data_IF_294501139002
#
_entry.id   IF_294501139002
#
_cell.length_a   1.000
_cell.length_b   1.000
_cell.length_c   1.000
_cell.angle_alpha   90.00
_cell.angle_beta   90.00
_cell.angle_gamma   90.00
#
_symmetry.space_group_name_H-M   'P 1'
#
loop_
_entity.id
_entity.type
_entity.pdbx_description
1 polymer ?
#
# COMPACT_ATOMS: atom_id res chain seq x y z
N UNK A 1 -39.21 7.52 40.04
CA UNK A 1 -37.90 6.50 40.07
C UNK A 1 -36.53 7.42 39.89
N UNK A 2 -35.73 6.70 41.02
CA UNK A 2 -34.16 7.65 41.03
C UNK A 2 -33.36 6.52 40.13
N UNK A 3 -32.87 7.83 39.26
CA UNK A 3 -31.71 7.37 38.02
C UNK A 3 -30.62 6.97 38.87
N UNK A 4 -29.96 5.91 38.85
CA UNK A 4 -28.85 5.74 39.49
C UNK A 4 -27.69 6.75 39.16
N UNK A 5 -27.03 6.71 40.66
CA UNK A 5 -26.17 8.04 41.01
C UNK A 5 -24.82 7.73 40.20
N UNK A 6 -24.62 9.01 39.70
CA UNK A 6 -22.74 9.00 38.88
C UNK A 6 -21.83 8.70 39.46
N UNK A 7 -21.76 6.35 38.71
CA UNK A 7 -20.39 6.20 39.10
C UNK A 7 -19.67 6.92 37.62
N UNK A 8 -18.62 7.40 38.13
CA UNK A 8 -18.07 7.95 37.41
C UNK A 8 -16.75 7.73 36.66
N UNK A 9 -16.56 6.63 35.42
CA UNK A 9 -15.17 6.05 34.82
C UNK A 9 -14.97 7.38 34.48
N UNK A 10 -13.74 7.09 35.32
CA UNK A 10 -13.00 8.32 34.82
C UNK A 10 -11.89 7.95 33.83
N UNK A 11 -11.29 8.76 32.19
CA UNK A 11 -10.61 7.83 32.05
C UNK A 11 -9.17 8.25 32.29
N UNK A 12 -7.84 7.35 31.39
CA UNK A 12 -6.28 7.10 32.09
C UNK A 12 -5.85 8.70 32.64
N UNK A 13 -6.40 9.69 32.11
CA UNK A 13 -5.82 11.00 32.77
C UNK A 13 -7.15 11.81 34.02
N UNK A 14 -7.50 10.96 34.24
CA UNK A 14 -8.77 11.35 35.99
C UNK A 14 -9.77 12.73 35.04
N UNK A 15 -9.89 12.82 34.10
CA UNK A 15 -11.00 13.98 33.10
C UNK A 15 -12.30 12.91 33.44
N UNK A 16 -13.44 13.73 33.43
CA UNK A 16 -15.08 13.74 33.32
C UNK A 16 -15.31 13.64 31.67
N UNK A 17 -15.14 12.07 31.45
CA UNK A 17 -16.00 11.95 30.31
C UNK A 17 -17.03 12.43 30.04
N UNK A 18 -17.53 13.51 29.67
CA UNK A 18 -19.06 14.25 29.49
C UNK A 18 -19.20 13.71 28.43
N UNK A 19 -20.56 12.58 28.37
CA UNK A 19 -21.57 12.17 27.31
C UNK A 19 -22.36 13.56 27.05
N UNK A 20 -22.17 13.81 25.58
CA UNK A 20 -22.58 14.95 24.91
C UNK A 20 -24.22 14.84 24.79
N UNK A 21 -24.87 16.15 25.47
CA UNK A 21 -26.13 16.05 25.84
C UNK A 21 -26.68 16.21 24.10
N UNK A 22 -27.82 15.74 24.04
CA UNK A 22 -28.97 15.94 22.85
C UNK A 22 -28.82 17.73 22.25
N UNK A 23 -28.93 18.08 22.67
CA UNK A 23 -29.15 19.76 22.53
C UNK A 23 -27.87 20.26 21.82
N UNK A 24 -26.57 19.71 22.06
CA UNK A 24 -25.15 19.89 21.81
C UNK A 24 -25.10 18.89 20.15
N UNK A 25 -25.90 17.72 20.35
CA UNK A 25 -26.01 17.27 18.88
C UNK A 25 -26.81 17.32 17.81
N UNK A 26 -28.07 18.27 18.34
CA UNK A 26 -28.74 19.14 17.35
C UNK A 26 -27.82 20.59 16.97
N UNK A 27 -27.32 21.14 17.78
CA UNK A 27 -26.29 22.26 17.74
C UNK A 27 -25.19 21.77 16.45
N UNK A 28 -24.56 21.05 16.60
CA UNK A 28 -23.59 20.38 16.21
C UNK A 28 -23.45 18.64 16.08
N UNK A 29 -24.10 18.36 14.73
CA UNK A 29 -23.69 16.71 14.22
C UNK A 29 -22.63 16.62 14.44
N UNK A 30 -22.52 15.01 14.46
CA UNK A 30 -21.68 13.98 14.59
C UNK A 30 -20.74 14.14 13.41
N UNK A 31 -19.64 14.43 13.18
CA UNK A 31 -18.84 14.48 12.21
C UNK A 31 -18.47 13.11 11.99
N UNK A 32 -18.40 12.38 10.49
CA UNK A 32 -17.75 10.93 10.29
C UNK A 32 -16.14 11.57 10.12
N UNK A 33 -15.14 10.44 10.02
CA UNK A 33 -13.41 10.40 10.10
C UNK A 33 -13.54 10.13 8.96
N UNK A 34 -13.01 11.59 8.07
CA UNK A 34 -12.87 10.93 6.76
C UNK A 34 -11.01 10.19 6.44
N UNK A 35 -11.45 8.75 5.99
CA UNK A 35 -10.24 8.41 5.67
C UNK A 35 -9.23 8.20 4.34
N UNK A 36 -7.92 8.66 4.52
CA UNK A 36 -7.50 8.61 3.52
C UNK A 36 -6.48 7.53 2.45
N UNK A 37 -6.93 7.33 1.17
CA UNK A 37 -6.65 5.66 1.33
C UNK A 37 -4.93 5.84 0.82
N UNK A 38 -4.53 4.42 1.28
CA UNK A 38 -3.50 4.23 1.34
C UNK A 38 -2.54 3.65 0.14
N UNK A 39 -2.92 4.12 -1.40
CA UNK A 39 -2.96 3.92 -2.69
C UNK A 39 -3.47 5.00 -3.31
N UNK A 40 -3.36 6.63 -3.57
CA UNK A 40 -4.11 7.40 -3.95
C UNK A 40 -4.16 7.61 -5.70
N UNK A 41 -2.87 7.02 -6.07
CA UNK A 41 -2.43 7.51 -7.48
C UNK A 41 -3.25 5.82 -8.59
N UNK A 42 -3.89 5.05 -7.76
CA UNK A 42 -5.21 4.25 -7.91
C UNK A 42 -6.30 4.80 -8.24
N UNK A 43 -6.57 5.65 -8.02
CA UNK A 43 -8.09 6.28 -7.76
C UNK A 43 -9.06 4.95 -8.00
N UNK A 44 -9.25 4.31 -6.71
CA UNK A 44 -10.15 3.49 -6.77
C UNK A 44 -9.76 2.36 -7.61
N UNK A 45 -8.84 2.29 -8.66
CA UNK A 45 -8.46 1.05 -9.05
C UNK A 45 -7.86 0.28 -8.94
N UNK A 46 -8.36 -1.08 -8.66
CA UNK A 46 -7.24 -2.26 -7.86
C UNK A 46 -5.90 -2.49 -8.86
N UNK A 47 -6.03 -1.63 -9.72
CA UNK A 47 -4.66 -2.23 -10.65
C UNK A 47 -4.28 -0.92 -12.01
N UNK A 48 -3.56 -0.68 -12.58
CA UNK A 48 -2.65 0.49 -12.95
C UNK A 48 -1.70 -0.01 -14.27
N UNK A 49 -2.17 0.28 -15.40
CA UNK A 49 -0.94 0.38 -16.25
C UNK A 49 -0.07 1.54 -15.95
N UNK A 50 1.44 1.46 -16.32
CA UNK A 50 2.24 2.31 -16.47
C UNK A 50 3.34 2.24 -17.23
N UNK A 51 4.12 2.84 -17.38
CA UNK A 51 5.51 2.91 -18.06
C UNK A 51 6.24 3.36 -17.45
N UNK A 52 7.99 2.70 -17.49
CA UNK A 52 8.80 2.64 -16.59
C UNK A 52 9.48 3.76 -16.81
N UNK A 53 10.26 4.86 -16.42
CA UNK A 53 10.88 5.98 -16.52
C UNK A 53 12.07 5.82 -16.07
N UNK A 54 12.74 5.46 -15.33
CA UNK A 54 13.99 4.81 -14.50
C UNK A 54 13.76 3.66 -13.14
N UNK A 55 14.56 2.30 -13.90
CA UNK A 55 14.84 1.56 -12.84
C UNK A 55 15.95 1.09 -11.97
N UNK A 56 16.26 1.11 -10.86
CA UNK A 56 17.37 1.65 -10.37
C UNK A 56 16.64 0.86 -8.66
N UNK A 57 18.70 0.66 -7.93
CA UNK A 57 18.23 0.22 -6.41
C UNK A 57 18.14 1.44 -5.65
N UNK A 58 17.32 1.40 -4.44
CA UNK A 58 17.30 2.14 -3.24
C UNK A 58 17.78 1.38 -1.86
N UNK A 59 18.72 2.02 -1.41
CA UNK A 59 18.42 1.31 0.39
C UNK A 59 17.71 1.98 1.08
N UNK A 60 17.16 0.86 2.48
CA UNK A 60 15.72 0.91 2.97
C UNK A 60 16.42 1.52 4.11
N UNK A 61 15.18 2.44 4.98
CA UNK A 61 15.49 2.72 6.78
C UNK A 61 16.14 1.63 7.64
N UNK A 62 17.18 2.29 8.18
CA UNK A 62 17.47 1.64 9.30
C UNK A 62 16.55 1.40 10.15
N UNK A 63 16.24 -0.31 10.73
CA UNK A 63 17.60 -0.62 11.20
C UNK A 63 17.94 -1.82 10.09
N UNK A 64 17.31 -1.81 8.99
CA UNK A 64 17.98 -2.77 7.72
C UNK A 64 18.31 -2.44 6.81
N UNK A 65 19.33 -3.50 6.03
CA UNK A 65 20.25 -3.03 5.54
C UNK A 65 20.16 -4.39 4.20
N UNK A 66 19.92 -3.87 2.91
CA UNK A 66 19.68 -4.33 1.81
C UNK A 66 19.66 -3.55 0.19
N UNK A 67 20.02 -3.79 -0.89
CA UNK A 67 19.50 -3.58 -2.32
C UNK A 67 18.34 -3.80 -2.42
N UNK A 68 17.21 -2.53 -2.34
CA UNK A 68 15.99 -3.40 -3.05
C UNK A 68 15.79 -2.11 -4.43
N UNK A 69 15.31 -3.47 -5.42
CA UNK A 69 15.12 -2.98 -6.56
C UNK A 69 13.61 -2.04 -6.72
N UNK A 70 13.93 -1.17 -7.28
CA UNK A 70 12.64 -0.08 -7.27
C UNK A 70 12.71 0.46 -8.92
N UNK A 71 11.82 0.81 -9.30
CA UNK A 71 11.46 1.87 -11.31
C UNK A 71 10.20 3.23 -10.29
N UNK A 72 10.72 3.77 -10.99
CA UNK A 72 9.73 4.87 -11.17
C UNK A 72 9.14 4.84 -12.67
N UNK A 73 7.62 4.89 -12.34
CA UNK A 73 6.71 4.47 -13.23
C UNK A 73 5.63 5.53 -13.46
N UNK A 74 5.44 5.99 -14.66
CA UNK A 74 4.33 7.30 -15.10
C UNK A 74 2.88 6.14 -16.02
N UNK A 75 2.09 6.24 -14.71
CA UNK A 75 0.68 5.72 -14.71
C UNK A 75 0.27 6.22 -15.82
N UNK A 76 -1.09 6.04 -16.41
CA UNK A 76 -1.72 6.14 -17.46
C UNK A 76 -2.68 7.06 -16.95
N UNK A 77 -2.73 7.48 -15.89
CA UNK A 77 -3.51 8.60 -15.40
C UNK A 77 -2.68 10.20 -14.94
N UNK A 78 -1.35 10.36 -15.42
CA UNK A 78 -0.07 10.74 -15.76
C UNK A 78 0.77 10.85 -14.06
N UNK A 79 0.08 10.35 -13.24
CA UNK A 79 0.86 10.02 -12.05
C UNK A 79 2.02 9.35 -11.69
N UNK A 80 3.16 9.77 -11.79
CA UNK A 80 4.09 9.40 -11.32
C UNK A 80 4.34 8.62 -10.05
N UNK A 81 4.81 7.69 -10.04
CA UNK A 81 4.72 6.55 -9.00
C UNK A 81 6.29 6.14 -8.68
N UNK A 82 6.49 5.39 -7.47
CA UNK A 82 7.72 4.74 -7.36
C UNK A 82 7.38 3.15 -7.05
N UNK A 83 7.19 2.01 -7.47
CA UNK A 83 6.75 0.70 -7.28
C UNK A 83 8.09 -0.18 -7.01
N UNK A 84 7.46 -0.78 -6.08
CA UNK A 84 8.84 -1.89 -5.71
C UNK A 84 8.38 -3.30 -6.93
N UNK A 85 9.82 -3.79 -7.04
CA UNK A 85 10.00 -4.90 -7.79
C UNK A 85 9.95 -5.86 -6.97
N UNK A 86 8.83 -7.12 -7.12
CA UNK A 86 8.70 -8.32 -5.63
C UNK A 86 9.71 -9.61 -6.88
N UNK A 87 10.67 -10.17 -5.66
CA UNK A 87 11.04 -11.22 -6.02
C UNK A 87 12.65 -10.74 -6.25
N UNK A 88 13.28 -12.35 -6.73
CA UNK A 88 14.78 -12.04 -7.26
C UNK A 88 14.82 -12.25 -9.03
N UNK A 89 15.45 -10.73 -9.24
CA UNK A 89 15.74 -10.94 -10.60
C UNK A 89 15.05 -10.07 -11.33
N UNK A 90 15.33 -9.26 -12.28
CA UNK A 90 14.07 -8.53 -13.20
C UNK A 90 14.58 -8.33 -14.29
N UNK A 91 13.46 -8.25 -15.82
CA UNK A 91 13.94 -7.97 -17.14
C UNK A 91 13.86 -6.30 -17.32
N UNK A 92 13.14 -5.72 -16.58
CA UNK A 92 12.21 -4.53 -16.73
C UNK A 92 13.89 -3.27 -16.87
N UNK A 93 13.68 -2.30 -18.20
CA UNK A 93 14.59 -1.42 -18.46
C UNK A 93 13.25 0.00 -18.49
N UNK A 94 14.26 0.75 -19.01
CA UNK A 94 13.49 2.19 -19.47
C UNK A 94 12.36 2.11 -20.55
N UNK A 95 10.96 2.66 -20.19
CA UNK A 95 10.03 2.65 -21.43
C UNK A 95 9.27 1.07 -21.24
N UNK A 96 9.60 0.11 -20.31
CA UNK A 96 9.46 -1.34 -20.27
C UNK A 96 7.67 -0.85 -19.58
N UNK A 97 6.59 -1.44 -20.05
CA UNK A 97 5.18 -1.37 -20.05
C UNK A 97 5.01 -2.73 -18.66
N UNK A 98 4.55 -1.34 -17.27
CA UNK A 98 4.16 -2.58 -15.93
C UNK A 98 2.90 -2.20 -15.67
N UNK A 99 2.29 -3.46 -15.00
CA UNK A 99 1.02 -3.18 -14.13
C UNK A 99 1.80 -3.19 -12.96
N UNK A 100 0.46 -2.08 -12.20
CA UNK A 100 1.16 -1.83 -10.70
C UNK A 100 -0.12 -2.07 -10.10
N UNK A 101 0.07 -2.81 -8.67
CA UNK A 101 -1.04 -2.95 -7.55
C UNK A 101 -0.26 -1.79 -6.65
N UNK A 102 -1.40 -1.65 -5.39
CA UNK A 102 -1.45 -1.66 -3.90
C UNK A 102 -0.49 -2.25 -3.30
N UNK A 103 0.21 -1.45 -2.27
CA UNK A 103 1.17 -2.50 -1.84
C UNK A 103 2.01 -1.06 -1.05
N UNK A 104 2.51 -1.08 0.24
CA UNK A 104 3.68 -0.46 0.78
C UNK A 104 4.57 -1.24 1.08
N UNK A 105 5.64 -0.67 0.74
CA UNK A 105 6.90 -1.71 1.54
C UNK A 105 6.87 -0.95 2.70
N UNK A 106 7.43 -1.56 3.60
CA UNK A 106 7.69 -0.91 5.08
C UNK A 106 9.05 -0.67 5.19
N UNK A 107 9.88 -0.63 4.39
CA UNK A 107 11.53 -0.38 4.66
C UNK A 107 11.75 0.71 4.28
N UNK A 108 10.97 0.96 2.71
CA UNK A 108 11.34 2.19 2.00
C UNK A 108 10.14 3.29 2.10
N UNK A 109 10.89 4.14 2.84
CA UNK A 109 9.61 5.13 2.44
C UNK A 109 9.67 5.72 0.91
N UNK A 110 8.16 6.26 1.02
CA UNK A 110 7.82 6.83 -0.76
C UNK A 110 7.12 5.65 -1.24
N UNK A 111 7.68 4.34 -1.22
CA UNK A 111 7.12 2.89 -2.03
C UNK A 111 5.84 2.43 -1.35
N UNK A 112 4.93 2.77 -2.10
CA UNK A 112 3.23 2.20 -1.92
C UNK A 112 2.87 1.31 -2.51
N UNK A 113 3.79 1.07 -3.79
CA UNK A 113 3.23 0.26 -4.86
C UNK A 113 3.94 -0.64 -5.59
N UNK A 114 3.36 -2.02 -5.52
CA UNK A 114 4.25 -2.99 -6.17
C UNK A 114 3.98 -3.31 -7.95
N UNK A 115 4.82 -3.81 -8.51
CA UNK A 115 4.67 -4.34 -10.26
C UNK A 115 4.42 -5.21 -9.75
N UNK A 116 3.49 -6.05 -10.71
CA UNK A 116 2.74 -7.75 -10.74
C UNK A 116 3.74 -8.21 -11.24
N UNK A 117 4.50 -9.09 -11.29
CA UNK A 117 4.98 -10.06 -11.88
C UNK A 117 4.11 -11.19 -13.16
N UNK A 118 5.06 -11.74 -13.67
CA UNK A 118 4.28 -12.58 -15.30
C UNK A 118 3.36 -11.49 -15.98
N UNK A 119 3.23 -9.71 -16.02
CA UNK A 119 2.09 -9.52 -16.55
C UNK A 119 2.67 -8.72 -17.56
N UNK A 120 2.06 -8.09 -18.45
CA UNK A 120 2.73 -6.81 -19.61
C UNK A 120 4.32 -7.70 -20.18
N UNK A 121 5.14 -6.59 -19.78
CA UNK A 121 6.86 -6.77 -19.77
C UNK A 121 7.04 -7.22 -18.64
N UNK A 122 6.83 -7.69 -17.74
CA UNK A 122 7.50 -7.81 -16.67
C UNK A 122 7.28 -9.92 -16.47
N UNK A 123 8.89 -10.06 -16.92
CA UNK A 123 8.78 -11.41 -16.85
C UNK A 123 8.57 -12.52 -15.64
N UNK A 124 8.35 -13.47 -15.25
CA UNK A 124 8.03 -14.19 -14.12
C UNK A 124 9.58 -14.48 -13.56
N UNK A 125 9.53 -14.88 -11.69
CA UNK A 125 10.50 -15.30 -11.69
C UNK A 125 10.91 -16.52 -11.88
N UNK A 126 12.53 -16.43 -11.75
CA UNK A 126 12.86 -17.55 -12.73
C UNK A 126 12.95 -18.85 -11.19
N UNK A 127 12.89 -20.41 -11.41
CA UNK A 127 12.76 -21.23 -10.29
C UNK A 127 12.28 -21.16 -9.43
N UNK A 128 11.11 -20.54 -9.22
CA UNK A 128 10.38 -20.05 -7.95
C UNK A 128 9.82 -21.37 -7.63
N UNK A 129 9.89 -22.03 -6.67
CA UNK A 129 8.84 -23.52 -6.46
C UNK A 129 7.85 -23.51 -5.92
N UNK A 130 7.75 -22.33 -4.42
CA UNK A 130 7.08 -22.02 -3.83
C UNK A 130 6.48 -20.55 -3.72
N UNK A 131 4.54 -20.20 -3.58
CA UNK A 131 4.58 -18.88 -3.69
C UNK A 131 4.16 -18.43 -5.44
N UNK A 132 4.12 -19.57 -6.26
CA UNK A 132 4.33 -18.94 -7.78
C UNK A 132 3.49 -18.58 -7.99
N UNK A 133 2.11 -18.36 -7.73
CA UNK A 133 1.07 -16.98 -8.16
C UNK A 133 1.64 -15.74 -8.06
N UNK A 134 1.88 -15.13 -6.85
CA UNK A 134 3.01 -13.92 -6.45
C UNK A 134 3.68 -13.31 -7.49
N UNK A 135 4.48 -14.42 -8.04
CA UNK A 135 5.71 -14.00 -8.71
C UNK A 135 5.26 -14.20 -10.14
N UNK A 136 4.40 -14.86 -10.82
CA UNK A 136 3.99 -15.27 -11.95
C UNK A 136 5.19 -16.14 -12.68
N UNK A 137 5.36 -17.06 -11.73
CA UNK A 137 5.87 -18.69 -12.42
C UNK A 137 4.87 -19.60 -12.98
N UNK A 138 5.05 -20.28 -13.66
CA UNK A 138 4.40 -21.19 -14.30
C UNK A 138 4.59 -22.27 -13.58
N UNK A 139 3.61 -23.53 -13.43
CA UNK A 139 4.31 -24.79 -12.79
C UNK A 139 4.91 -25.71 -13.81
N UNK A 140 5.95 -26.05 -13.35
CA UNK A 140 7.06 -26.73 -13.92
C UNK A 140 6.34 -27.99 -14.61
N UNK A 141 6.29 -28.36 -15.74
CA UNK A 141 6.53 -30.20 -16.02
C UNK A 141 6.90 -31.11 -15.39
N UNK A 142 6.26 -32.17 -14.57
CA UNK A 142 6.58 -32.97 -14.05
C UNK A 142 6.92 -34.06 -14.92
N UNK A 143 8.49 -34.10 -14.88
CA UNK A 143 8.96 -35.26 -15.82
C UNK A 143 8.33 -36.72 -16.11
#
# INVERSE_FOLDING_TARGET
MRFPTKELLLDDKGRRCSMPTINQLIRKSRKSLEEKSKAPALKNSPQKRGVCTRVYTSTPKKPNSALRKVARVRLTNSIEVTAYIPGIGHNLQEHSVVLIRGGRVKDLPGVRYHIIRGSLDTAGVQDRAQGRSKYGAKRAKKK
#
